data_IF_857829146803
#
_entry.id   IF_857829146803
#
_cell.length_a   1.000
_cell.length_b   1.000
_cell.length_c   1.000
_cell.angle_alpha   90.00
_cell.angle_beta   90.00
_cell.angle_gamma   90.00
#
_symmetry.space_group_name_H-M   'P 1'
#
loop_
_entity.id
_entity.type
_entity.pdbx_description
1 polymer ?
#
# COMPACT_ATOMS: atom_id res chain seq x y z
N UNK A 1 55.79 0.45 -3.27
CA UNK A 1 54.45 -0.13 -3.39
C UNK A 1 54.37 -0.92 -4.83
N UNK A 2 53.96 -2.32 -4.62
CA UNK A 2 54.36 -3.79 -5.57
C UNK A 2 52.85 -2.98 -7.04
N UNK A 3 53.52 -3.02 -8.24
CA UNK A 3 52.83 -2.96 -9.01
C UNK A 3 51.38 -3.25 -9.06
N UNK A 4 51.22 -4.26 -8.63
CA UNK A 4 49.75 -4.80 -8.22
C UNK A 4 48.80 -3.96 -7.22
N UNK A 5 49.42 -3.19 -6.69
CA UNK A 5 47.94 -1.98 -6.32
C UNK A 5 47.59 -1.04 -7.24
N UNK A 6 48.65 -0.67 -7.92
CA UNK A 6 48.38 0.51 -8.39
C UNK A 6 47.78 0.22 -9.76
N UNK A 7 47.40 -1.38 -10.10
CA UNK A 7 47.25 -1.51 -11.24
C UNK A 7 45.05 -1.83 -11.25
N UNK A 8 45.24 -1.75 -9.55
CA UNK A 8 43.77 -1.85 -9.00
C UNK A 8 42.90 -0.21 -8.82
N UNK A 9 43.84 1.12 -9.06
CA UNK A 9 43.07 2.08 -8.65
C UNK A 9 43.25 2.73 -9.95
N UNK A 10 41.78 2.56 -10.56
CA UNK A 10 41.79 2.92 -11.82
C UNK A 10 41.34 4.60 -12.09
N UNK A 11 40.82 5.88 -10.77
CA UNK A 11 40.21 6.74 -10.51
C UNK A 11 40.41 7.05 -9.30
N UNK A 12 40.48 8.50 -8.95
CA UNK A 12 39.69 9.10 -7.91
C UNK A 12 38.38 8.51 -7.15
N UNK A 13 37.54 8.67 -6.66
CA UNK A 13 36.28 8.71 -6.59
C UNK A 13 35.85 9.60 -5.03
N UNK A 14 35.39 9.97 -5.30
CA UNK A 14 34.70 11.18 -4.48
C UNK A 14 33.46 11.37 -4.06
N UNK A 15 33.14 11.29 -3.11
CA UNK A 15 32.31 11.22 -1.78
C UNK A 15 31.27 12.50 -1.57
N UNK A 16 29.65 12.58 -1.56
CA UNK A 16 29.00 13.53 -0.98
C UNK A 16 29.84 14.39 0.23
N UNK A 17 30.20 13.49 1.76
CA UNK A 17 31.49 14.13 2.19
C UNK A 17 32.84 14.42 1.78
N UNK A 18 33.14 14.35 0.57
CA UNK A 18 34.51 15.17 0.27
C UNK A 18 34.49 16.64 -0.65
N UNK A 19 33.05 16.70 -0.87
CA UNK A 19 32.90 17.63 -1.54
C UNK A 19 31.39 18.86 -1.12
N UNK A 20 31.29 20.26 -1.63
CA UNK A 20 30.48 21.00 -1.15
C UNK A 20 30.38 21.84 -2.64
N UNK A 21 28.82 21.38 -2.75
CA UNK A 21 28.51 22.46 -4.17
C UNK A 21 28.63 24.05 -3.92
N UNK A 22 29.06 24.47 -4.42
CA UNK A 22 29.35 26.18 -4.89
C UNK A 22 27.95 27.02 -5.39
N UNK A 23 27.95 27.90 -4.37
CA UNK A 23 26.23 28.36 -4.76
C UNK A 23 26.55 29.44 -5.76
N UNK A 24 25.65 28.83 -6.87
CA UNK A 24 25.53 29.93 -8.39
C UNK A 24 24.50 30.58 -8.83
N UNK A 25 24.77 31.33 -8.99
CA UNK A 25 23.67 32.58 -9.67
C UNK A 25 22.07 31.66 -10.74
N UNK A 26 21.42 31.84 -10.42
CA UNK A 26 20.04 31.18 -10.82
C UNK A 26 18.60 32.48 -10.85
N UNK A 27 18.10 32.26 -12.16
CA UNK A 27 16.93 33.45 -12.09
C UNK A 27 15.62 32.13 -12.05
N UNK A 28 16.00 31.10 -11.41
CA UNK A 28 14.55 30.02 -11.21
C UNK A 28 14.11 29.84 -9.83
N UNK A 29 13.18 30.61 -9.69
CA UNK A 29 12.49 30.21 -8.02
C UNK A 29 12.17 28.66 -7.65
N UNK A 30 12.05 28.52 -6.43
CA UNK A 30 11.88 27.07 -5.81
C UNK A 30 10.63 26.36 -6.61
N UNK A 31 9.38 27.25 -6.63
CA UNK A 31 8.00 26.97 -7.28
C UNK A 31 8.21 26.85 -8.63
N UNK A 32 9.54 27.07 -9.20
CA UNK A 32 9.42 26.85 -11.26
C UNK A 32 10.32 25.69 -11.29
N UNK A 33 10.95 25.16 -10.14
CA UNK A 33 11.87 24.35 -10.21
C UNK A 33 10.86 23.07 -10.94
N UNK A 34 11.51 22.39 -12.22
CA UNK A 34 10.93 21.08 -12.43
C UNK A 34 12.13 20.05 -11.78
N UNK A 35 11.00 19.23 -11.18
CA UNK A 35 12.15 17.59 -10.60
C UNK A 35 10.94 16.67 -11.24
N UNK A 36 11.07 16.20 -12.35
CA UNK A 36 10.88 14.94 -13.35
C UNK A 36 12.23 14.81 -13.52
N UNK A 37 12.66 13.21 -13.44
CA UNK A 37 14.28 12.94 -14.15
C UNK A 37 13.62 11.51 -14.29
N UNK A 38 15.08 11.35 -15.00
CA UNK A 38 15.13 9.64 -15.53
C UNK A 38 15.58 9.27 -14.41
N UNK A 39 14.65 7.77 -14.14
CA UNK A 39 15.82 6.76 -13.43
C UNK A 39 16.44 5.90 -13.68
N UNK A 40 16.19 5.20 -15.16
CA UNK A 40 16.44 4.45 -16.22
C UNK A 40 15.94 4.54 -17.64
N UNK A 41 16.16 3.70 -18.63
CA UNK A 41 15.92 4.11 -20.17
C UNK A 41 14.29 4.33 -20.17
N UNK A 42 13.49 3.60 -19.53
CA UNK A 42 12.10 3.47 -19.57
C UNK A 42 11.29 4.06 -18.32
N UNK A 43 12.03 4.35 -17.31
CA UNK A 43 11.26 4.91 -16.20
C UNK A 43 11.82 6.31 -15.94
N UNK A 44 10.83 7.06 -15.60
CA UNK A 44 10.76 8.51 -15.27
C UNK A 44 10.29 8.82 -13.77
N UNK A 45 10.32 9.57 -12.90
CA UNK A 45 10.55 9.99 -11.72
C UNK A 45 9.13 11.14 -11.77
N UNK A 46 8.81 11.62 -10.99
CA UNK A 46 8.02 12.80 -10.64
C UNK A 46 9.13 13.85 -9.51
N UNK A 47 9.83 13.01 -8.86
CA UNK A 47 10.58 13.68 -8.12
C UNK A 47 11.92 12.69 -7.65
N UNK A 48 13.26 12.80 -8.06
CA UNK A 48 14.62 12.13 -8.15
C UNK A 48 14.51 11.37 -6.76
N UNK A 49 14.07 11.26 -5.92
CA UNK A 49 14.28 10.43 -5.03
C UNK A 49 13.79 8.57 -5.18
N UNK A 50 15.13 7.84 -4.29
CA UNK A 50 14.86 6.20 -5.06
C UNK A 50 15.63 5.86 -3.28
N UNK A 51 14.45 4.89 -2.89
CA UNK A 51 14.75 3.75 -1.87
C UNK A 51 16.23 3.08 -2.45
N UNK A 52 17.04 2.65 -1.03
CA UNK A 52 18.05 1.76 -1.55
C UNK A 52 17.68 0.86 -1.22
N UNK A 53 17.82 -0.37 -2.26
CA UNK A 53 18.03 -1.69 -2.03
C UNK A 53 18.36 -2.61 -1.22
N UNK A 54 18.00 -2.03 0.24
CA UNK A 54 18.98 -2.42 1.42
C UNK A 54 17.62 -3.63 2.20
N UNK A 55 18.31 -4.39 2.71
CA UNK A 55 17.32 -5.22 3.88
C UNK A 55 17.01 -4.17 5.31
N UNK A 56 15.73 -5.01 5.50
CA UNK A 56 14.99 -4.11 6.37
C UNK A 56 14.44 -2.32 6.05
N UNK A 57 15.49 -1.70 5.01
CA UNK A 57 14.66 -0.58 4.36
C UNK A 57 13.97 -0.31 3.36
N UNK A 58 14.09 -0.90 2.57
CA UNK A 58 12.96 -1.31 1.08
C UNK A 58 12.31 -2.07 0.89
N UNK A 59 11.07 -2.57 1.70
CA UNK A 59 10.30 -3.81 1.46
C UNK A 59 9.15 -2.76 0.92
N UNK A 60 8.04 -3.60 0.39
CA UNK A 60 6.67 -3.10 0.19
C UNK A 60 5.86 -1.24 0.88
N UNK A 61 6.18 -2.03 2.03
CA UNK A 61 5.72 -0.64 2.76
C UNK A 61 6.60 0.53 2.30
N UNK A 62 7.99 0.94 2.28
CA UNK A 62 8.82 1.44 2.00
C UNK A 62 8.07 2.14 0.91
N UNK A 63 8.38 0.77 -0.28
CA UNK A 63 8.68 1.64 -1.45
C UNK A 63 6.65 2.08 -1.94
N UNK A 64 5.47 1.49 -1.29
CA UNK A 64 4.71 2.30 -1.49
C UNK A 64 4.60 3.67 -0.76
N UNK A 65 5.38 4.13 0.09
CA UNK A 65 4.82 5.48 0.46
C UNK A 65 6.20 6.15 -0.12
N UNK A 66 7.32 5.51 -0.74
CA UNK A 66 8.30 6.60 -1.62
C UNK A 66 7.21 6.75 -3.15
N UNK A 67 6.50 5.76 -3.27
CA UNK A 67 5.92 6.26 -5.01
C UNK A 67 4.62 6.79 -4.91
N UNK A 68 4.22 7.38 -3.44
CA UNK A 68 3.23 8.22 -3.43
C UNK A 68 3.44 9.54 -3.86
N UNK A 69 4.90 9.36 -2.96
CA UNK A 69 5.62 10.92 -3.17
C UNK A 69 6.07 11.55 -4.41
N UNK A 70 6.03 10.35 -5.14
CA UNK A 70 6.46 10.27 -7.00
C UNK A 70 8.42 9.77 -7.30
N UNK A 71 8.21 9.63 -5.91
CA UNK A 71 9.84 8.31 -6.27
C UNK A 71 9.38 7.38 -6.51
N UNK A 72 10.65 6.16 -6.60
CA UNK A 72 10.56 4.70 -6.83
C UNK A 72 11.45 3.78 -5.26
N UNK A 73 11.13 3.04 -5.24
CA UNK A 73 11.49 1.91 -4.15
C UNK A 73 12.40 0.85 -4.71
N UNK A 74 12.95 0.70 -4.61
CA UNK A 74 14.07 -0.73 -4.92
C UNK A 74 14.12 -1.86 -4.26
N UNK A 75 13.01 -2.49 -4.45
CA UNK A 75 13.15 -4.06 -3.22
C UNK A 75 14.36 -4.87 -3.25
N UNK A 76 14.90 -5.08 -2.07
CA UNK A 76 16.13 -5.60 -1.87
C UNK A 76 15.93 -7.62 -2.25
N UNK A 77 17.14 -8.02 -2.22
CA UNK A 77 17.27 -9.34 -2.59
C UNK A 77 17.50 -10.53 -1.44
N UNK A 78 17.68 -9.61 -0.13
CA UNK A 78 17.44 -11.08 0.54
C UNK A 78 16.49 -11.39 1.40
N UNK A 79 16.06 -12.15 0.00
CA UNK A 79 14.80 -13.13 0.49
C UNK A 79 14.56 -14.15 -0.99
N UNK A 80 13.37 -14.52 -0.37
CA UNK A 80 13.29 -16.13 -1.97
C UNK A 80 12.63 -15.23 -2.91
N UNK A 81 12.91 -15.28 -4.11
CA UNK A 81 12.55 -15.10 -5.20
C UNK A 81 10.68 -15.09 -4.86
N UNK A 82 9.81 -16.05 -4.61
CA UNK A 82 8.91 -16.10 -4.54
C UNK A 82 8.54 -14.49 -3.10
N UNK A 83 8.68 -14.43 -2.26
CA UNK A 83 8.81 -13.36 -1.45
C UNK A 83 8.93 -11.77 -2.25
N UNK A 84 10.02 -11.84 -3.21
CA UNK A 84 10.18 -11.03 -3.48
C UNK A 84 9.32 -10.67 -4.41
N UNK A 85 8.72 -11.50 -4.98
CA UNK A 85 7.78 -11.24 -6.06
C UNK A 85 6.36 -11.06 -5.40
N UNK A 86 5.93 -11.14 -4.51
CA UNK A 86 4.96 -10.85 -3.68
C UNK A 86 5.39 -9.28 -3.15
N UNK A 87 6.13 -9.17 -3.03
CA UNK A 87 6.60 -7.55 -2.22
C UNK A 87 5.83 -6.57 -3.49
N UNK A 88 6.80 -7.14 -4.58
CA UNK A 88 6.28 -6.16 -5.89
C UNK A 88 4.89 -6.22 -6.04
N UNK A 89 4.30 -7.34 -5.89
CA UNK A 89 3.13 -7.42 -6.35
C UNK A 89 2.38 -6.93 -5.34
N UNK A 90 2.53 -6.57 -4.38
CA UNK A 90 1.85 -5.39 -3.25
C UNK A 90 2.19 -4.39 -3.24
N UNK A 91 3.54 -3.73 -4.17
CA UNK A 91 3.50 -2.37 -4.43
C UNK A 91 2.47 -2.03 -5.86
N UNK A 92 2.46 -2.82 -6.87
CA UNK A 92 2.02 -3.01 -7.92
C UNK A 92 0.38 -2.51 -7.90
N UNK A 93 0.07 -3.62 -6.72
CA UNK A 93 -1.42 -3.31 -6.11
C UNK A 93 -1.97 -1.76 -5.62
N UNK A 94 -1.05 -1.76 -4.58
CA UNK A 94 -1.38 -0.26 -4.03
C UNK A 94 -1.10 1.05 -4.78
N UNK A 95 -1.15 0.56 -6.05
CA UNK A 95 -1.07 1.92 -6.90
C UNK A 95 -2.97 2.29 -7.43
N UNK A 96 -3.35 0.81 -7.30
CA UNK A 96 -4.89 0.49 -7.69
C UNK A 96 -5.71 0.91 -6.07
N UNK A 97 -5.22 2.00 -5.22
CA UNK A 97 -6.14 1.80 -4.07
C UNK A 97 -6.77 0.83 -3.49
N UNK A 98 -6.49 -0.30 -3.94
CA UNK A 98 -7.02 -1.54 -3.22
C UNK A 98 -5.92 -2.28 -2.20
N UNK A 99 -6.75 -2.34 -0.84
CA UNK A 99 -6.41 -2.79 0.28
C UNK A 99 -5.65 -4.29 -0.12
N UNK A 100 -4.30 -4.89 -0.24
CA UNK A 100 -4.59 -6.42 -0.21
C UNK A 100 -4.79 -6.98 1.53
N UNK A 101 -5.46 -8.61 1.42
CA UNK A 101 -5.57 -8.95 2.99
C UNK A 101 -5.73 -7.58 4.00
N UNK A 102 -7.29 -7.30 3.32
CA UNK A 102 -7.90 -6.49 4.81
C UNK A 102 -7.82 -6.81 5.86
N UNK A 103 -7.93 -6.06 7.34
CA UNK A 103 -7.84 -6.96 8.10
C UNK A 103 -9.39 -7.56 8.25
N UNK A 104 -10.15 -8.64 8.68
CA UNK A 104 -11.13 -9.16 8.41
C UNK A 104 -11.91 -9.80 9.99
N UNK A 105 -12.92 -9.95 10.21
CA UNK A 105 -13.23 -10.66 11.82
C UNK A 105 -14.34 -11.78 11.17
N UNK A 106 -14.17 -12.87 12.14
CA UNK A 106 -14.83 -14.15 11.73
C UNK A 106 -16.69 -13.79 12.13
N UNK A 107 -17.27 -14.58 11.28
CA UNK A 107 -18.86 -14.75 11.95
C UNK A 107 -19.22 -15.23 13.89
N UNK A 108 -19.68 -14.83 14.39
CA UNK A 108 -20.16 -15.09 15.65
C UNK A 108 -19.34 -14.39 16.30
N UNK A 109 -18.43 -13.26 15.88
CA UNK A 109 -17.68 -12.47 16.44
C UNK A 109 -18.52 -11.24 17.63
N UNK A 110 -18.31 -10.71 18.35
CA UNK A 110 -19.01 -9.76 18.91
C UNK A 110 -19.19 -8.66 18.41
N UNK A 111 -19.62 -7.36 18.74
CA UNK A 111 -19.67 -5.80 18.50
C UNK A 111 -17.96 -5.07 19.07
N UNK A 112 -18.16 -5.94 20.62
CA UNK A 112 -16.73 -5.16 21.34
C UNK A 112 -15.50 -6.08 20.41
N UNK A 113 -15.47 -7.60 19.89
CA UNK A 113 -14.27 -7.32 18.83
C UNK A 113 -13.99 -6.87 18.03
N UNK A 114 -15.08 -6.25 17.19
CA UNK A 114 -15.16 -5.50 16.74
C UNK A 114 -14.88 -3.93 16.18
N UNK A 115 -15.16 -3.42 17.63
CA UNK A 115 -14.44 -1.91 17.88
C UNK A 115 -12.71 -2.26 18.22
N UNK A 116 -12.50 -3.08 19.38
CA UNK A 116 -11.72 -3.25 19.86
C UNK A 116 -10.45 -3.49 18.08
N UNK A 117 -10.62 -4.38 17.49
CA UNK A 117 -9.84 -4.42 16.33
C UNK A 117 -10.01 -2.71 15.33
N UNK A 118 -11.31 -2.49 15.39
CA UNK A 118 -10.92 -0.99 14.29
C UNK A 118 -10.48 0.27 15.45
N UNK A 119 -10.33 -0.11 16.76
CA UNK A 119 -9.65 1.02 17.28
C UNK A 119 -8.10 0.71 16.94
N UNK A 120 -7.67 -0.82 17.35
CA UNK A 120 -6.48 -0.80 17.32
C UNK A 120 -5.18 -0.70 15.81
N UNK A 121 -6.53 -1.08 15.04
CA UNK A 121 -5.86 -1.01 13.56
C UNK A 121 -6.10 0.16 12.75
N UNK A 122 -6.86 1.30 13.54
CA UNK A 122 -6.95 2.65 12.64
C UNK A 122 -8.33 2.22 12.06
N UNK A 123 -8.87 1.30 11.73
CA UNK A 123 -9.79 1.52 10.52
C UNK A 123 -11.58 1.72 11.26
N UNK A 124 -12.16 2.19 9.91
CA UNK A 124 -13.83 2.61 10.29
C UNK A 124 -15.04 1.38 9.68
N UNK A 125 -14.23 0.42 9.26
CA UNK A 125 -14.82 -0.88 8.66
C UNK A 125 -13.79 -2.31 8.23
N UNK A 126 -14.44 -3.41 8.29
CA UNK A 126 -13.93 -4.30 8.79
C UNK A 126 -14.93 -5.67 7.91
N UNK A 127 -14.75 -6.31 6.83
CA UNK A 127 -15.18 -7.17 6.27
C UNK A 127 -15.15 -8.75 6.99
N UNK A 128 -16.43 -9.50 7.07
CA UNK A 128 -16.42 -10.18 7.75
C UNK A 128 -17.12 -11.08 7.03
N UNK A 129 -15.74 -12.31 7.27
CA UNK A 129 -15.55 -13.53 6.85
C UNK A 129 -16.17 -14.56 7.42
N UNK A 130 -16.59 -16.18 6.72
CA UNK A 130 -16.24 -17.57 7.51
C UNK A 130 -15.72 -17.83 7.82
N UNK A 131 -15.48 -19.38 7.97
CA UNK A 131 -14.08 -20.16 8.06
C UNK A 131 -12.89 -20.38 6.77
N UNK A 132 -13.88 -20.41 5.86
CA UNK A 132 -13.53 -20.65 4.09
C UNK A 132 -12.84 -19.38 3.77
N UNK A 133 -12.82 -18.13 4.60
CA UNK A 133 -12.72 -16.56 3.87
C UNK A 133 -13.61 -16.29 2.75
N UNK A 134 -14.72 -16.67 2.88
CA UNK A 134 -15.74 -16.15 1.75
C UNK A 134 -16.32 -14.88 3.00
N UNK A 135 -16.61 -14.31 1.90
CA UNK A 135 -17.30 -12.46 2.85
C UNK A 135 -18.75 -12.82 2.82
N UNK A 136 -19.08 -12.70 3.63
CA UNK A 136 -20.18 -12.87 4.41
C UNK A 136 -21.26 -11.59 4.59
N UNK A 137 -20.32 -10.18 5.06
CA UNK A 137 -21.00 -8.74 5.26
C UNK A 137 -19.62 -8.02 5.44
N UNK A 138 -20.09 -6.86 5.97
CA UNK A 138 -19.08 -5.46 6.15
C UNK A 138 -19.76 -4.98 7.87
N UNK A 139 -19.38 -5.11 8.55
CA UNK A 139 -19.02 -4.00 9.61
C UNK A 139 -18.26 -2.32 9.53
N UNK A 140 -18.95 -1.61 9.34
CA UNK A 140 -18.66 -0.17 9.64
C UNK A 140 -18.85 0.75 10.78
N UNK A 141 -18.11 1.29 11.32
CA UNK A 141 -18.63 2.87 12.14
C UNK A 141 -19.89 2.88 12.10
N UNK A 142 -20.44 3.06 11.21
CA UNK A 142 -22.23 3.53 10.90
C UNK A 142 -22.86 2.51 11.73
N UNK A 143 -22.68 1.27 11.35
CA UNK A 143 -23.74 0.16 11.83
C UNK A 143 -23.27 0.26 13.26
N UNK A 144 -22.12 0.39 14.19
CA UNK A 144 -21.80 0.09 15.28
C UNK A 144 -22.02 1.65 16.35
N UNK A 145 -21.96 3.21 15.73
CA UNK A 145 -22.77 4.13 16.00
C UNK A 145 -23.48 4.31 17.09
N UNK A 146 -24.47 3.75 17.34
CA UNK A 146 -25.45 3.82 18.12
C UNK A 146 -25.93 1.97 18.88
N UNK A 147 -25.17 1.10 18.67
CA UNK A 147 -25.58 -0.11 19.23
C UNK A 147 -24.15 -0.06 20.70
N UNK A 148 -25.23 -0.87 21.70
CA UNK A 148 -24.52 -0.43 23.15
C UNK A 148 -24.57 -1.57 24.05
N UNK A 149 -25.04 -2.64 22.85
CA UNK A 149 -25.27 -4.13 23.27
C UNK A 149 -23.52 -4.57 22.68
N UNK A 150 -22.64 -4.24 23.53
CA UNK A 150 -21.39 -4.90 23.11
C UNK A 150 -20.98 -6.44 22.98
N UNK A 151 -21.91 -7.68 23.25
CA UNK A 151 -21.87 -8.78 23.35
C UNK A 151 -22.68 -9.40 22.27
N UNK A 152 -23.87 -8.70 21.41
CA UNK A 152 -23.97 -8.87 20.52
C UNK A 152 -23.30 -9.60 19.40
N UNK A 153 -23.59 -10.42 18.53
CA UNK A 153 -23.33 -10.77 17.50
C UNK A 153 -23.25 -9.80 16.25
N UNK A 154 -21.88 -9.47 15.95
CA UNK A 154 -21.72 -9.25 14.51
C UNK A 154 -22.87 -9.39 13.45
N UNK A 155 -23.22 -10.75 13.32
CA UNK A 155 -24.28 -11.14 12.31
C UNK A 155 -25.61 -10.39 12.54
N UNK A 156 -25.91 -9.77 13.46
CA UNK A 156 -27.30 -9.46 13.25
C UNK A 156 -26.85 -7.70 13.18
N UNK A 157 -25.57 -7.21 13.20
CA UNK A 157 -25.23 -5.65 13.28
C UNK A 157 -24.91 -5.51 11.51
N UNK A 158 -23.91 -6.10 11.51
CA UNK A 158 -23.23 -6.20 9.46
C UNK A 158 -24.35 -6.13 8.36
N UNK A 159 -24.09 -5.15 7.31
CA UNK A 159 -24.53 -5.54 6.40
C UNK A 159 -24.30 -6.52 5.56
N UNK A 160 -25.34 -7.75 5.53
CA UNK A 160 -24.90 -8.73 4.79
C UNK A 160 -25.75 -9.12 3.72
N UNK A 161 -27.08 -7.96 3.68
CA UNK A 161 -28.01 -7.87 2.25
C UNK A 161 -28.18 -7.17 1.42
N UNK A 162 -27.94 -7.13 0.12
CA UNK A 162 -27.69 -6.22 -0.77
C UNK A 162 -25.78 -5.56 -1.10
N UNK A 163 -25.28 -6.75 -0.38
CA UNK A 163 -23.40 -6.13 -0.40
C UNK A 163 -22.89 -6.19 -1.49
N UNK A 164 -22.59 -4.72 -2.20
CA UNK A 164 -21.94 -4.25 -3.08
C UNK A 164 -20.53 -4.91 -3.22
N UNK A 165 -20.17 -5.34 -3.81
CA UNK A 165 -18.38 -6.04 -4.13
C UNK A 165 -18.23 -6.07 -5.45
N UNK A 166 -17.19 -5.71 -5.62
CA UNK A 166 -16.04 -6.35 -6.36
C UNK A 166 -15.08 -7.06 -7.08
N UNK A 167 -14.66 -7.00 -8.61
CA UNK A 167 -13.51 -8.39 -8.65
C UNK A 167 -12.15 -7.55 -8.75
N UNK A 168 -11.12 -8.30 -8.68
CA UNK A 168 -10.00 -7.61 -8.56
C UNK A 168 -9.37 -7.03 -9.52
N UNK A 169 -10.31 -7.07 -11.00
CA UNK A 169 -9.93 -6.97 -12.24
C UNK A 169 -10.61 -5.22 -11.84
N UNK A 170 -11.24 -4.85 -11.38
CA UNK A 170 -11.76 -3.44 -11.33
C UNK A 170 -10.94 -2.10 -11.31
N UNK A 171 -10.90 -1.31 -11.78
CA UNK A 171 -9.58 -0.44 -11.98
C UNK A 171 -10.46 0.75 -11.23
N UNK A 172 -9.45 1.57 -11.00
CA UNK A 172 -9.80 2.60 -9.40
C UNK A 172 -11.19 3.95 -10.03
N UNK A 173 -11.15 4.28 -11.08
CA UNK A 173 -12.39 4.94 -12.39
C UNK A 173 -13.83 4.19 -11.92
N UNK A 174 -13.69 2.86 -12.55
CA UNK A 174 -14.95 2.11 -12.09
C UNK A 174 -15.01 1.64 -10.63
N UNK A 175 -14.33 1.25 -9.83
CA UNK A 175 -14.41 1.18 -8.12
C UNK A 175 -15.00 2.81 -7.39
N UNK A 176 -14.26 3.87 -7.52
CA UNK A 176 -15.23 5.23 -7.34
C UNK A 176 -16.73 5.40 -8.05
N UNK A 177 -17.13 5.33 -9.51
CA UNK A 177 -17.97 4.62 -9.83
C UNK A 177 -19.05 3.91 -8.87
N UNK A 178 -18.76 2.73 -8.28
CA UNK A 178 -19.81 1.78 -7.94
C UNK A 178 -19.85 2.60 -6.22
N UNK A 179 -18.54 3.01 -5.86
CA UNK A 179 -18.85 3.77 -4.18
C UNK A 179 -19.78 4.83 -4.38
N UNK A 180 -19.23 5.70 -5.20
CA UNK A 180 -20.44 6.85 -5.76
C UNK A 180 -21.78 6.44 -5.70
N UNK A 181 -21.92 5.32 -6.73
CA UNK A 181 -23.77 4.98 -7.03
C UNK A 181 -24.37 4.65 -5.83
N UNK A 182 -23.80 4.02 -5.10
CA UNK A 182 -23.99 3.23 -3.95
C UNK A 182 -23.76 3.62 -3.04
N UNK A 183 -23.20 4.75 -2.80
CA UNK A 183 -23.19 6.12 -1.40
C UNK A 183 -22.19 5.05 -0.15
N UNK A 184 -21.51 4.25 -0.76
CA UNK A 184 -20.55 3.75 0.21
C UNK A 184 -18.97 3.72 0.43
N UNK A 185 -18.45 3.44 1.26
CA UNK A 185 -17.10 3.71 1.50
C UNK A 185 -16.17 3.20 1.52
N UNK A 186 -16.75 1.67 1.62
CA UNK A 186 -15.71 0.78 1.43
C UNK A 186 -16.12 -0.39 0.26
N UNK A 187 -15.63 -1.01 -0.44
CA UNK A 187 -15.93 -2.00 -1.37
C UNK A 187 -15.32 -2.92 -1.27
N UNK A 188 -15.81 -3.98 -0.84
CA UNK A 188 -14.95 -5.90 -1.12
C UNK A 188 -14.78 -6.29 -2.21
N UNK A 189 -13.54 -6.66 -2.03
CA UNK A 189 -12.93 -7.10 -3.38
C UNK A 189 -12.99 -8.82 -3.55
N UNK A 190 -13.81 -9.64 -4.09
CA UNK A 190 -13.65 -10.82 -4.21
C UNK A 190 -12.84 -11.61 -5.75
N UNK A 191 -13.08 -12.73 -5.39
CA UNK A 191 -12.99 -13.63 -6.52
C UNK A 191 -13.90 -14.21 -7.21
N UNK A 192 -13.75 -15.11 -8.04
CA UNK A 192 -14.92 -15.96 -8.61
C UNK A 192 -15.51 -16.95 -7.46
N UNK A 193 -14.75 -17.46 -6.58
CA UNK A 193 -15.70 -18.47 -5.73
C UNK A 193 -15.99 -17.09 -4.07
N UNK A 194 -16.19 -16.01 -4.32
CA UNK A 194 -16.12 -15.26 -3.23
C UNK A 194 -15.53 -15.11 -2.33
N UNK A 195 -14.11 -15.69 -2.36
CA UNK A 195 -13.31 -15.36 -0.93
C UNK A 195 -12.63 -13.41 -1.37
N UNK A 196 -13.18 -13.22 -0.20
CA UNK A 196 -12.17 -12.07 0.17
C UNK A 196 -10.68 -11.87 -0.50
N UNK A 197 -10.84 -11.29 -1.26
CA UNK A 197 -9.49 -10.73 -1.81
C UNK A 197 -8.66 -9.51 -1.64
N UNK A 198 -9.50 -8.78 -1.44
CA UNK A 198 -9.28 -7.00 -0.95
C UNK A 198 -10.19 -6.31 -0.44
N UNK A 199 -9.90 -5.16 -0.25
CA UNK A 199 -11.25 -3.85 0.05
C UNK A 199 -10.69 -2.71 -0.68
#
# INVERSE_FOLDING_TARGET
MSSFVADKIVMDGLTYDDVLLIPAYSEVLPKQVELKTKFSRNIELNVPFVTAAMDTVTEASMAIAIAREGGIGVIHKNMSIEEQARQVAIVKRAENGMIYDPVTIRRGSTVKDALDMMHDYHIGGIPVVDDENHLVGIVTNRDLRFERHMDKKIDEVMTSENLVTTHIQTDLVAAAAILQENKIEKLPVVDNENHLVGL
#
